data_IF_862880678456
#
_entry.id   IF_862880678456
#
_cell.length_a   1.000
_cell.length_b   1.000
_cell.length_c   1.000
_cell.angle_alpha   90.00
_cell.angle_beta   90.00
_cell.angle_gamma   90.00
#
_symmetry.space_group_name_H-M   'P 1'
#
loop_
_entity.id
_entity.type
_entity.pdbx_description
1 polymer ?
#
# COMPACT_ATOMS: atom_id res chain seq x y z
N UNK A 1 -9.94 2.94 12.58
CA UNK A 1 -10.87 2.74 11.36
C UNK A 1 -10.90 1.37 11.13
N UNK A 2 -11.92 0.62 10.94
CA UNK A 2 -12.34 -0.62 10.13
C UNK A 2 -11.98 -1.24 9.16
N UNK A 3 -11.64 -1.81 8.41
CA UNK A 3 -11.42 -2.45 6.95
C UNK A 3 -12.93 -2.43 6.44
N UNK A 4 -13.04 -2.28 4.82
CA UNK A 4 -14.58 -3.05 4.68
C UNK A 4 -14.77 -4.05 4.69
N UNK A 5 -15.77 -5.02 5.16
CA UNK A 5 -16.21 -5.94 5.06
C UNK A 5 -15.93 -7.27 3.53
N UNK A 6 -15.94 -8.09 3.44
CA UNK A 6 -16.19 -8.41 2.67
C UNK A 6 -16.80 -8.70 1.54
N UNK A 7 -18.30 -8.38 1.86
CA UNK A 7 -19.35 -8.06 1.62
C UNK A 7 -19.25 -6.83 0.49
N UNK A 8 -18.99 -5.72 1.74
CA UNK A 8 -18.67 -4.36 1.02
C UNK A 8 -17.88 -4.22 -0.54
N UNK A 9 -16.52 -5.25 0.03
CA UNK A 9 -15.36 -5.08 -1.56
C UNK A 9 -16.23 -6.21 -2.04
N UNK A 10 -16.64 -7.13 -2.18
CA UNK A 10 -17.58 -7.52 -3.14
C UNK A 10 -18.59 -7.10 -4.13
N UNK A 11 -18.80 -5.67 -3.59
CA UNK A 11 -19.54 -5.35 -4.45
C UNK A 11 -19.01 -4.45 -6.10
N UNK A 12 -17.70 -4.45 -5.77
CA UNK A 12 -16.45 -3.77 -6.86
C UNK A 12 -15.55 -4.69 -7.08
N UNK A 13 -15.29 -6.08 -6.67
CA UNK A 13 -14.09 -6.82 -6.82
C UNK A 13 -14.77 -8.33 -6.99
N UNK A 14 -14.23 -8.67 -7.44
CA UNK A 14 -14.06 -10.23 -8.05
C UNK A 14 -14.06 -10.72 -6.68
N UNK A 15 -14.35 -12.38 -5.97
CA UNK A 15 -13.72 -12.76 -5.04
C UNK A 15 -12.37 -13.64 -5.16
N UNK A 16 -12.08 -13.63 -6.53
CA UNK A 16 -10.72 -14.28 -6.91
C UNK A 16 -9.92 -13.26 -7.16
N UNK A 17 -10.18 -11.81 -6.87
CA UNK A 17 -9.54 -10.67 -6.70
C UNK A 17 -7.37 -11.49 -6.60
N UNK A 18 -6.70 -10.29 -7.53
CA UNK A 18 -5.46 -10.34 -6.94
C UNK A 18 -5.29 -9.37 -6.19
N UNK A 19 -4.11 -8.77 -5.26
CA UNK A 19 -3.91 -7.37 -5.31
C UNK A 19 -1.87 -8.08 -4.91
N UNK A 20 -1.75 -7.10 -5.94
CA UNK A 20 -0.08 -7.42 -6.11
C UNK A 20 0.52 -5.93 -5.70
N UNK A 21 1.18 -6.21 -3.96
CA UNK A 21 1.16 -5.12 -3.22
C UNK A 21 3.00 -4.84 -3.12
N UNK A 22 3.45 -3.82 -2.74
CA UNK A 22 4.65 -3.58 -2.48
C UNK A 22 5.53 -4.78 -1.73
N UNK A 23 6.83 -4.64 -1.61
CA UNK A 23 7.20 -5.41 -0.65
C UNK A 23 7.11 -4.77 0.81
N UNK A 24 7.22 -4.97 2.00
CA UNK A 24 7.37 -6.20 2.02
C UNK A 24 6.10 -7.49 2.32
N UNK A 25 4.81 -6.45 2.01
CA UNK A 25 3.24 -6.68 2.32
C UNK A 25 3.10 -8.25 0.48
N UNK A 26 3.75 -7.62 -0.16
CA UNK A 26 3.44 -9.02 -1.04
C UNK A 26 1.96 -9.57 -1.69
N UNK A 27 2.03 -10.14 -2.29
CA UNK A 27 0.91 -10.37 -3.21
C UNK A 27 -0.40 -11.00 -2.31
N UNK A 28 -1.57 -10.94 -2.78
CA UNK A 28 -2.78 -11.45 -1.94
C UNK A 28 -3.88 -11.55 -2.65
N UNK A 29 -3.99 -12.65 -2.20
CA UNK A 29 -5.43 -13.56 -3.42
C UNK A 29 -6.48 -13.62 -2.79
N UNK A 30 -7.61 -13.46 -3.40
CA UNK A 30 -9.01 -13.49 -2.53
C UNK A 30 -9.48 -12.08 -1.80
N UNK A 31 -10.60 -11.22 -1.81
CA UNK A 31 -11.07 -10.37 -1.10
C UNK A 31 -10.67 -10.96 0.85
N UNK A 32 -10.45 -11.80 1.11
CA UNK A 32 -10.21 -12.27 2.89
C UNK A 32 -8.86 -12.18 2.73
N UNK A 33 -7.79 -12.91 2.29
CA UNK A 33 -6.64 -12.37 2.29
C UNK A 33 -5.86 -10.75 1.65
N UNK A 34 -7.18 -10.15 0.73
CA UNK A 34 -6.50 -8.68 0.80
C UNK A 34 -7.30 -8.13 2.06
N UNK A 35 -8.44 -8.65 2.58
CA UNK A 35 -8.22 -7.72 4.37
C UNK A 35 -7.59 -8.10 5.01
N UNK A 36 -6.94 -9.27 5.38
CA UNK A 36 -6.41 -9.49 6.50
C UNK A 36 -4.86 -8.88 6.24
N UNK A 37 -4.31 -9.08 5.04
CA UNK A 37 -2.61 -9.00 4.63
C UNK A 37 -2.56 -7.53 4.25
N UNK A 38 -3.69 -6.56 3.44
CA UNK A 38 -3.42 -5.81 3.15
C UNK A 38 -4.33 -3.96 4.43
N UNK A 39 -5.39 -4.84 3.62
CA UNK A 39 -6.36 -3.06 4.18
C UNK A 39 -6.60 -3.40 5.62
N UNK A 40 -6.56 -4.32 6.48
CA UNK A 40 -6.65 -4.63 8.14
C UNK A 40 -5.70 -3.69 8.60
N UNK A 41 -4.05 -4.24 8.58
CA UNK A 41 -3.36 -3.53 8.52
C UNK A 41 -2.71 -2.11 8.69
N UNK A 42 -3.10 -1.64 7.29
CA UNK A 42 -3.17 -0.63 7.00
C UNK A 42 -3.80 0.68 7.23
N UNK A 43 -5.18 0.17 7.51
CA UNK A 43 -6.52 0.83 8.34
C UNK A 43 -5.95 0.86 9.93
N UNK A 44 -5.36 -0.19 10.94
CA UNK A 44 -5.42 -0.04 11.94
C UNK A 44 -3.94 0.03 12.55
N UNK A 45 -2.63 0.07 11.67
CA UNK A 45 -1.69 0.36 11.99
C UNK A 45 -0.70 1.76 11.32
N UNK A 46 -2.01 2.40 10.79
CA UNK A 46 -1.81 3.70 10.19
C UNK A 46 -2.91 4.96 10.61
N UNK A 47 -2.30 6.15 11.25
CA UNK A 47 -3.22 6.52 11.26
C UNK A 47 -2.66 8.18 10.92
N UNK A 48 -3.39 9.14 11.24
CA UNK A 48 -3.07 10.74 10.52
C UNK A 48 -3.04 10.84 9.57
N UNK A 49 -4.06 10.16 8.28
CA UNK A 49 -4.31 10.42 7.47
C UNK A 49 -4.86 11.16 6.71
N UNK A 50 -4.01 12.20 5.49
CA UNK A 50 -4.31 13.19 4.74
C UNK A 50 -4.39 12.93 3.12
N UNK A 51 -5.00 12.63 2.90
CA UNK A 51 -5.23 12.38 1.12
C UNK A 51 -4.95 13.56 0.14
N UNK A 52 -4.02 13.19 -0.46
CA UNK A 52 -3.31 14.84 -1.39
C UNK A 52 -4.34 14.55 -2.61
N UNK A 53 -4.60 13.72 -3.53
CA UNK A 53 -5.21 13.10 -4.11
C UNK A 53 -4.42 12.74 -5.17
N UNK A 54 -4.96 12.38 -6.49
CA UNK A 54 -4.18 12.19 -7.47
C UNK A 54 -3.67 13.21 -8.60
N UNK A 55 -2.41 13.22 -8.95
CA UNK A 55 -1.54 13.76 -9.94
C UNK A 55 -2.02 13.25 -11.50
N UNK A 56 -2.61 12.44 -11.70
CA UNK A 56 -2.34 11.76 -13.44
C UNK A 56 -3.82 10.81 -12.81
N UNK A 57 -4.44 10.75 -13.84
CA UNK A 57 -5.32 9.62 -13.96
C UNK A 57 -5.57 9.44 -15.39
N UNK A 58 -5.44 7.89 -15.88
CA UNK A 58 -5.95 7.72 -17.17
C UNK A 58 -6.70 6.47 -17.39
N UNK A 59 -7.40 5.75 -18.16
CA UNK A 59 -7.40 5.15 -18.56
C UNK A 59 -7.26 4.24 -19.90
N UNK A 60 -7.57 3.11 -20.38
CA UNK A 60 -7.17 2.38 -21.86
C UNK A 60 -7.67 0.75 -21.47
N UNK A 61 -8.71 0.24 -22.37
CA UNK A 61 -9.28 -0.44 -22.48
C UNK A 61 -9.72 -1.40 -21.16
N UNK A 62 -9.33 -2.69 -20.23
CA UNK A 62 -9.83 -3.07 -19.18
C UNK A 62 -8.82 -2.20 -17.62
N UNK A 63 -8.20 -1.54 -18.15
CA UNK A 63 -7.24 -1.02 -17.39
C UNK A 63 -7.15 0.17 -16.95
N UNK A 64 -7.22 0.94 -15.57
CA UNK A 64 -7.12 2.01 -15.12
C UNK A 64 -5.76 2.40 -14.24
N UNK A 65 -5.59 3.59 -14.28
CA UNK A 65 -4.24 4.25 -13.45
C UNK A 65 -4.13 5.58 -12.75
N UNK A 66 -3.60 5.31 -11.61
CA UNK A 66 -3.68 6.99 -11.20
C UNK A 66 -2.48 6.90 -9.59
N UNK A 67 -1.78 7.69 -9.98
CA UNK A 67 -0.67 7.85 -9.53
C UNK A 67 -0.95 9.56 -8.20
N UNK A 68 0.04 9.53 -7.36
CA UNK A 68 -0.30 10.43 -6.22
C UNK A 68 1.51 10.80 -5.60
N UNK A 69 1.96 11.91 -5.87
CA UNK A 69 3.31 12.40 -5.94
C UNK A 69 3.26 13.64 -4.93
N UNK A 70 3.32 13.31 -3.14
CA UNK A 70 2.69 12.46 -2.35
C UNK A 70 1.08 12.12 -2.97
N UNK A 71 0.99 10.24 -2.45
CA UNK A 71 -0.46 9.96 -3.01
C UNK A 71 -1.53 10.61 -1.58
N UNK A 72 -0.68 10.24 -0.58
CA UNK A 72 -1.23 10.31 1.04
C UNK A 72 -0.13 10.60 2.30
N UNK A 73 -0.30 11.51 3.35
CA UNK A 73 0.42 11.51 4.31
C UNK A 73 -0.30 10.35 5.73
N UNK A 74 0.83 10.48 6.33
CA UNK A 74 0.31 8.94 7.53
C UNK A 74 1.32 9.35 8.50
N UNK A 75 0.97 8.31 9.66
CA UNK A 75 2.49 8.20 10.73
C UNK A 75 1.92 6.36 11.18
N UNK A 76 2.67 5.80 10.85
CA UNK A 76 2.86 4.70 11.98
C UNK A 76 2.40 4.86 13.36
N UNK A 77 1.41 4.07 13.82
CA UNK A 77 0.74 4.09 15.17
C UNK A 77 0.97 2.90 16.44
N UNK A 78 2.10 2.18 15.61
CA UNK A 78 2.09 0.79 15.98
C UNK A 78 1.91 -0.29 15.42
N UNK A 79 3.28 -1.20 15.24
CA UNK A 79 2.63 -2.45 14.37
C UNK A 79 2.46 -2.73 13.13
N UNK A 80 2.34 -1.53 12.24
CA UNK A 80 2.27 -1.76 10.82
C UNK A 80 3.91 -1.85 10.29
N UNK A 81 3.94 -2.81 9.62
CA UNK A 81 4.99 -3.61 9.22
C UNK A 81 5.96 -4.39 10.17
N UNK A 82 5.20 -4.41 11.45
CA UNK A 82 6.05 -5.12 12.50
C UNK A 82 6.71 -3.52 13.32
N UNK A 83 6.96 -2.72 12.98
CA UNK A 83 7.73 -1.62 13.17
C UNK A 83 6.93 -0.57 14.72
N UNK A 84 7.50 -0.35 15.52
CA UNK A 84 6.82 0.96 16.49
C UNK A 84 6.79 2.12 15.78
N UNK A 85 5.88 2.53 16.60
CA UNK A 85 5.18 4.20 16.00
C UNK A 85 6.30 5.03 15.65
N UNK A 86 5.89 5.77 14.55
CA UNK A 86 7.03 6.47 14.08
C UNK A 86 6.21 7.74 14.01
N UNK A 87 7.27 9.00 12.65
CA UNK A 87 6.79 10.18 12.75
C UNK A 87 5.57 10.02 11.55
N UNK A 88 5.06 11.39 11.65
CA UNK A 88 4.41 11.43 10.01
C UNK A 88 5.11 11.04 9.12
N UNK A 89 5.17 11.19 7.68
CA UNK A 89 5.35 10.75 6.76
C UNK A 89 4.33 10.33 5.45
N UNK A 90 5.28 10.81 4.26
CA UNK A 90 4.85 11.15 2.89
C UNK A 90 4.65 9.41 2.36
N UNK A 91 3.64 9.13 1.63
CA UNK A 91 3.61 8.16 0.99
C UNK A 91 3.58 8.28 -0.58
N UNK A 92 3.96 8.10 -1.67
CA UNK A 92 4.15 8.26 -3.25
C UNK A 92 3.63 6.72 -3.75
N UNK A 93 2.44 6.71 -4.00
CA UNK A 93 1.69 5.49 -4.43
C UNK A 93 1.52 5.77 -6.57
N UNK A 94 1.53 4.93 -7.42
CA UNK A 94 1.11 4.52 -8.30
C UNK A 94 0.38 2.89 -8.25
N UNK A 95 -0.92 3.20 -9.18
CA UNK A 95 -2.35 2.33 -8.61
C UNK A 95 -2.76 2.04 -10.18
N UNK A 96 -2.35 0.48 -10.41
CA UNK A 96 -2.85 0.17 -11.96
C UNK A 96 -3.46 -0.77 -11.16
N UNK A 97 -5.15 -0.77 -12.19
CA UNK A 97 -6.38 -1.44 -12.16
C UNK A 97 -6.51 -2.41 -13.42
N UNK A 98 -7.15 -3.46 -13.03
CA UNK A 98 -7.68 -4.07 -14.51
C UNK A 98 -9.26 -4.85 -13.90
N UNK A 99 -9.62 -4.84 -15.03
CA UNK A 99 -11.39 -5.28 -14.51
C UNK A 99 -11.33 -6.39 -15.42
N UNK A 100 -12.53 -7.23 -14.76
CA UNK A 100 -12.87 -8.33 -15.81
C UNK A 100 -14.40 -8.34 -15.48
N UNK A 101 -15.25 -7.49 -16.91
CA UNK A 101 -16.59 -7.50 -16.95
C UNK A 101 -17.03 -6.43 -15.95
N UNK A 102 -17.48 -6.06 -15.03
CA UNK A 102 -18.27 -4.73 -14.40
C UNK A 102 -17.66 -4.82 -12.89
N UNK A 103 -16.78 -5.86 -12.62
CA UNK A 103 -15.98 -5.75 -11.58
C UNK A 103 -14.02 -5.68 -11.65
N UNK A 104 -13.44 -5.12 -10.82
CA UNK A 104 -11.99 -4.92 -10.61
C UNK A 104 -11.61 -6.71 -10.22
N UNK A 105 -10.41 -7.14 -10.92
CA UNK A 105 -10.15 -8.39 -11.38
C UNK A 105 -8.45 -7.99 -10.28
N UNK A 106 -7.98 -7.08 -10.87
CA UNK A 106 -6.25 -7.30 -10.34
C UNK A 106 -6.00 -5.67 -9.92
N UNK A 107 -5.18 -5.47 -9.29
CA UNK A 107 -4.25 -4.32 -9.10
C UNK A 107 -3.26 -4.43 -8.41
N UNK A 108 -2.42 -3.94 -9.22
CA UNK A 108 -1.26 -3.51 -8.94
C UNK A 108 -0.40 -2.10 -8.09
N UNK A 109 -0.31 -2.14 -6.80
CA UNK A 109 0.51 -1.06 -6.10
C UNK A 109 1.90 -0.47 -6.06
N UNK A 110 2.38 0.63 -6.45
CA UNK A 110 3.47 0.67 -5.78
C UNK A 110 3.57 1.79 -5.04
N UNK A 111 4.27 1.26 -4.08
CA UNK A 111 4.53 1.96 -2.83
C UNK A 111 5.70 2.71 -2.38
N UNK A 112 5.97 3.80 -2.25
CA UNK A 112 7.44 3.88 -2.09
C UNK A 112 7.61 3.90 -0.37
N UNK A 113 8.10 2.58 0.05
CA UNK A 113 7.90 1.97 1.21
C UNK A 113 9.53 2.78 1.80
N UNK A 114 10.57 2.11 1.16
CA UNK A 114 11.65 2.83 1.57
C UNK A 114 11.73 4.51 1.96
N UNK A 115 11.60 5.22 1.03
CA UNK A 115 11.57 6.96 1.18
C UNK A 115 10.40 7.44 2.16
N UNK A 116 9.39 6.54 2.16
CA UNK A 116 8.57 6.32 3.70
C UNK A 116 9.09 6.49 5.30
N UNK A 117 9.89 5.51 5.13
CA UNK A 117 10.47 5.24 6.14
C UNK A 117 11.75 6.03 5.97
N UNK A 118 12.50 6.13 5.78
CA UNK A 118 13.73 7.25 5.62
C UNK A 118 13.11 8.66 5.87
N UNK A 119 11.50 9.55 5.77
CA UNK A 119 11.12 10.18 6.43
C UNK A 119 11.19 10.07 7.70
N UNK A 120 10.97 8.97 8.04
CA UNK A 120 10.88 9.13 9.71
C UNK A 120 12.12 8.22 10.00
N UNK A 121 13.34 8.68 10.02
CA UNK A 121 14.81 8.42 10.20
C UNK A 121 15.63 6.99 10.03
N UNK A 122 14.72 6.07 8.98
CA UNK A 122 15.36 4.72 8.98
C UNK A 122 15.50 4.45 7.67
N UNK A 123 16.69 4.35 7.07
CA UNK A 123 17.57 4.66 5.88
C UNK A 123 17.64 3.42 5.14
N UNK A 124 16.83 2.03 4.95
CA UNK A 124 16.84 0.72 4.37
C UNK A 124 18.42 0.40 3.78
N UNK A 125 18.19 1.20 2.66
CA UNK A 125 19.85 0.56 1.71
C UNK A 125 20.82 1.22 2.81
N UNK A 126 21.20 2.35 2.99
CA UNK A 126 22.55 2.39 4.18
C UNK A 126 22.27 1.30 5.38
N UNK A 127 20.87 0.69 5.76
CA UNK A 127 20.89 0.02 7.19
C UNK A 127 21.61 -1.24 6.39
N UNK A 128 21.23 -1.64 5.13
CA UNK A 128 21.26 -3.05 4.17
C UNK A 128 23.09 -3.08 3.99
N UNK A 129 23.60 -1.92 3.70
CA UNK A 129 24.58 -1.95 2.81
C UNK A 129 25.88 -2.10 4.19
N UNK A 130 25.43 -1.52 5.72
CA UNK A 130 26.06 -1.62 6.95
C UNK A 130 26.12 -3.40 7.62
N UNK A 131 24.81 -3.73 7.24
CA UNK A 131 24.60 -5.46 7.63
C UNK A 131 25.26 -6.22 6.39
N UNK A 132 25.81 -5.88 5.43
CA UNK A 132 26.56 -6.81 4.24
C UNK A 132 27.65 -6.37 4.21
N UNK A 133 28.35 -5.28 4.66
CA UNK A 133 29.79 -4.69 4.59
C UNK A 133 29.80 -4.42 6.28
N UNK A 134 29.82 -5.42 6.86
CA UNK A 134 30.24 -4.73 8.39
C UNK A 134 31.66 -4.37 8.84
N UNK A 135 31.99 -3.05 9.13
CA UNK A 135 33.43 -2.21 9.74
C UNK A 135 33.99 -3.45 10.61
N UNK A 136 35.14 -3.71 9.86
CA UNK A 136 36.05 -4.63 10.53
C UNK A 136 36.29 -3.71 11.95
#
# INVERSE_FOLDING_TARGET
MEPPSAEELGRFWHEDMIWYGPAPIGATYTIPRYIKQHTGPFRRGLGGKTFHGHKVRFAEGNFACFFGWPNLSNRNIGGFLGLPAGGTADMQVVDVYCRRGDKLSENWVLIDIPWWLKQQGLDVFQRTSEILNPAE
#
